data_IF_972960160649
#
_entry.id   IF_972960160649
#
_cell.length_a   1.000
_cell.length_b   1.000
_cell.length_c   1.000
_cell.angle_alpha   90.00
_cell.angle_beta   90.00
_cell.angle_gamma   90.00
#
_symmetry.space_group_name_H-M   'P 1'
#
loop_
_entity.id
_entity.type
_entity.pdbx_description
1 polymer ?
#
# COMPACT_ATOMS: atom_id res chain seq x y z
N UNK A 1 -25.31 31.06 -13.94
CA UNK A 1 -24.72 30.36 -14.70
C UNK A 1 -23.62 29.50 -14.01
N UNK A 2 -24.11 28.30 -13.13
CA UNK A 2 -22.27 27.57 -12.16
C UNK A 2 -21.93 26.75 -13.58
N UNK A 3 -20.61 27.05 -14.08
CA UNK A 3 -19.80 26.06 -14.96
C UNK A 3 -19.67 24.91 -13.90
N UNK A 4 -20.19 24.06 -14.12
CA UNK A 4 -20.02 22.54 -13.81
C UNK A 4 -18.91 21.98 -14.74
N UNK A 5 -17.40 22.24 -13.91
CA UNK A 5 -16.57 21.90 -14.39
C UNK A 5 -16.04 20.07 -14.35
N UNK A 6 -16.70 19.46 -15.48
CA UNK A 6 -16.68 18.02 -15.46
C UNK A 6 -14.79 17.89 -16.18
N UNK A 7 -13.61 17.90 -15.09
CA UNK A 7 -12.57 16.82 -15.70
C UNK A 7 -12.93 15.35 -15.55
N UNK A 8 -13.07 14.91 -16.61
CA UNK A 8 -13.17 13.04 -16.33
C UNK A 8 -11.08 12.96 -16.08
N UNK A 9 -11.22 13.41 -14.48
CA UNK A 9 -9.82 13.11 -13.59
C UNK A 9 -9.95 11.59 -13.55
N UNK A 10 -9.56 10.47 -14.01
CA UNK A 10 -9.18 8.98 -13.16
C UNK A 10 -9.19 9.27 -11.69
N UNK A 11 -10.36 9.00 -11.46
CA UNK A 11 -10.60 8.64 -10.58
C UNK A 11 -9.70 7.17 -9.72
N UNK A 12 -8.40 7.03 -9.79
CA UNK A 12 -8.09 6.17 -8.73
C UNK A 12 -9.10 5.44 -7.63
N UNK A 13 -9.88 4.53 -7.37
CA UNK A 13 -10.66 4.10 -6.21
C UNK A 13 -9.71 5.09 -4.75
N UNK A 14 -10.36 6.03 -4.63
CA UNK A 14 -9.99 6.62 -2.67
C UNK A 14 -10.20 5.45 -2.13
N UNK A 15 -8.99 4.41 -1.84
CA UNK A 15 -9.08 3.51 -0.36
C UNK A 15 -8.64 4.38 0.44
N UNK A 16 -10.08 3.74 1.47
CA UNK A 16 -10.22 4.84 3.09
C UNK A 16 -8.41 3.89 3.73
N UNK A 17 -8.45 4.68 5.24
CA UNK A 17 -7.39 4.04 5.57
C UNK A 17 -7.27 2.70 6.36
N UNK A 18 -8.89 1.96 6.62
CA UNK A 18 -8.98 1.04 7.10
C UNK A 18 -8.98 -0.31 6.14
N UNK A 19 -9.55 -0.21 4.79
CA UNK A 19 -9.47 -0.59 3.47
C UNK A 19 -7.60 -1.02 3.49
N UNK A 20 -7.30 0.16 3.52
CA UNK A 20 -5.76 -0.33 2.91
C UNK A 20 -5.21 -1.20 4.23
N UNK A 21 -5.40 -1.08 5.29
CA UNK A 21 -4.71 -2.16 6.26
C UNK A 21 -5.75 -3.91 5.61
N UNK A 22 -6.58 -3.17 5.54
CA UNK A 22 -7.40 -5.14 5.09
C UNK A 22 -6.91 -5.73 4.23
N UNK A 23 -6.84 -4.88 2.90
CA UNK A 23 -6.18 -5.16 1.63
C UNK A 23 -4.56 -5.77 1.90
N UNK A 24 -4.10 -5.28 2.50
CA UNK A 24 -2.59 -5.62 2.54
C UNK A 24 -2.78 -7.02 3.44
N UNK A 25 -3.41 -7.04 4.47
CA UNK A 25 -3.25 -8.12 5.21
C UNK A 25 -3.59 -9.45 4.80
N UNK A 26 -4.79 -9.32 3.46
CA UNK A 26 -5.53 -10.14 2.51
C UNK A 26 -4.24 -10.48 1.87
N UNK A 27 -3.49 -9.65 1.08
CA UNK A 27 -2.39 -10.11 0.43
C UNK A 27 -0.96 -10.82 0.90
N UNK A 28 -1.37 -10.20 2.15
CA UNK A 28 -0.14 -10.83 3.20
C UNK A 28 -0.53 -12.25 3.33
N UNK A 29 -1.67 -12.36 3.99
CA UNK A 29 -2.22 -14.06 4.25
C UNK A 29 -2.15 -15.04 2.90
N UNK A 30 -2.72 -14.20 2.06
CA UNK A 30 -2.54 -14.99 0.30
C UNK A 30 -1.33 -15.57 0.19
N UNK A 31 -0.05 -14.78 0.15
CA UNK A 31 1.03 -15.04 -0.06
C UNK A 31 2.01 -15.78 0.82
N UNK A 32 1.45 -15.95 2.53
CA UNK A 32 1.72 -17.28 2.95
C UNK A 32 1.15 -18.61 2.41
N UNK A 33 0.11 -18.68 1.58
CA UNK A 33 -0.75 -19.36 1.18
C UNK A 33 -0.28 -20.06 0.10
N UNK A 34 0.16 -19.12 -1.12
CA UNK A 34 0.66 -19.31 -2.21
C UNK A 34 2.50 -20.13 -2.32
N UNK A 35 3.13 -19.37 -0.81
CA UNK A 35 4.30 -19.55 -0.86
C UNK A 35 4.21 -21.25 0.08
N UNK A 36 4.06 -21.73 0.90
CA UNK A 36 3.39 -22.77 1.05
C UNK A 36 2.50 -24.01 0.12
N UNK A 37 2.06 -23.91 -0.45
CA UNK A 37 1.33 -24.36 -2.24
C UNK A 37 2.36 -24.49 -3.49
N UNK A 38 3.29 -23.03 -3.25
CA UNK A 38 4.55 -22.97 -4.13
C UNK A 38 5.26 -24.60 -3.91
N UNK A 39 6.02 -24.57 -2.45
CA UNK A 39 6.91 -24.80 -1.89
C UNK A 39 6.47 -26.49 -1.95
N UNK A 40 5.19 -27.38 -1.67
CA UNK A 40 4.68 -28.42 -1.95
C UNK A 40 4.22 -29.44 -3.06
N UNK A 41 3.32 -28.50 -3.27
CA UNK A 41 2.04 -28.99 -4.31
C UNK A 41 2.61 -28.55 -6.08
N UNK A 42 3.63 -27.57 -6.35
CA UNK A 42 4.49 -26.83 -7.37
C UNK A 42 5.65 -27.15 -7.49
N UNK A 43 6.75 -27.01 -6.67
CA UNK A 43 8.06 -27.33 -6.70
C UNK A 43 8.42 -28.75 -7.49
N UNK A 44 7.67 -29.55 -7.75
CA UNK A 44 7.84 -30.88 -8.49
C UNK A 44 7.40 -30.93 -9.65
N UNK A 45 6.85 -29.80 -9.86
CA UNK A 45 6.01 -29.85 -11.36
C UNK A 45 6.85 -28.54 -12.39
N UNK A 46 6.98 -27.82 -11.45
CA UNK A 46 7.38 -26.17 -12.43
C UNK A 46 9.31 -26.47 -12.90
N UNK A 47 9.46 -25.90 -13.60
CA UNK A 47 11.11 -25.68 -14.05
C UNK A 47 11.71 -24.92 -13.16
N UNK A 48 13.24 -24.91 -12.97
CA UNK A 48 13.94 -24.22 -11.94
C UNK A 48 13.46 -22.89 -12.27
N UNK A 49 13.55 -22.25 -13.50
CA UNK A 49 12.96 -21.29 -14.24
C UNK A 49 11.85 -20.57 -13.55
N UNK A 50 11.12 -21.18 -13.77
CA UNK A 50 9.29 -20.92 -13.68
C UNK A 50 9.20 -21.25 -11.69
N UNK A 51 9.98 -21.63 -11.29
CA UNK A 51 9.85 -22.09 -9.39
C UNK A 51 10.61 -20.62 -9.25
N UNK A 52 11.51 -20.25 -9.39
CA UNK A 52 12.33 -18.76 -9.46
C UNK A 52 11.68 -17.98 -9.28
N UNK A 53 10.73 -17.46 -10.73
CA UNK A 53 9.90 -16.34 -11.54
C UNK A 53 8.58 -16.49 -9.72
N UNK A 54 8.31 -17.54 -9.78
CA UNK A 54 7.21 -17.68 -8.70
C UNK A 54 7.31 -17.32 -7.34
N UNK A 55 8.38 -17.65 -7.22
CA UNK A 55 9.03 -17.17 -5.83
C UNK A 55 9.20 -15.47 -5.79
N UNK A 56 9.74 -14.73 -6.76
CA UNK A 56 9.94 -13.82 -7.29
C UNK A 56 8.54 -12.92 -7.08
N UNK A 57 7.27 -13.23 -7.45
CA UNK A 57 6.19 -12.96 -7.08
C UNK A 57 5.69 -12.94 -5.94
N UNK A 58 5.97 -14.30 -5.56
CA UNK A 58 5.79 -14.40 -3.74
C UNK A 58 6.20 -12.84 -3.06
N UNK A 59 7.26 -13.24 -3.09
CA UNK A 59 8.32 -12.16 -2.28
C UNK A 59 8.30 -10.61 -2.42
N UNK A 60 7.45 -9.77 -3.87
CA UNK A 60 7.60 -8.88 -3.70
C UNK A 60 5.81 -8.60 -3.39
N UNK A 61 4.93 -9.46 -3.29
CA UNK A 61 3.31 -9.94 -3.40
C UNK A 61 3.83 -9.76 -1.68
N UNK A 62 4.20 -10.33 -0.98
CA UNK A 62 4.98 -10.24 0.53
C UNK A 62 5.00 -8.55 1.06
N UNK A 63 6.07 -8.62 0.02
CA UNK A 63 6.82 -7.02 0.94
C UNK A 63 6.34 -5.72 0.55
N UNK A 64 4.64 -5.85 -0.41
CA UNK A 64 4.31 -4.68 -0.61
C UNK A 64 2.88 -5.14 0.54
N UNK A 65 2.38 -6.17 0.43
CA UNK A 65 1.12 -6.48 1.27
C UNK A 65 1.69 -5.90 2.80
N UNK A 66 2.91 -5.94 3.50
CA UNK A 66 3.28 -5.48 4.64
C UNK A 66 3.32 -3.48 4.34
N UNK A 67 3.45 -3.76 3.30
CA UNK A 67 3.74 -2.03 2.99
C UNK A 67 2.69 -1.48 3.04
N UNK A 68 1.75 -1.92 2.62
CA UNK A 68 0.28 -1.23 2.60
C UNK A 68 -0.84 -1.17 3.72
N UNK A 69 -0.03 -2.60 4.83
CA UNK A 69 -0.70 -2.80 5.86
C UNK A 69 -0.05 -1.39 6.82
N UNK A 70 1.11 -1.30 6.80
CA UNK A 70 1.61 0.21 7.51
C UNK A 70 1.65 1.42 7.08
N UNK A 71 1.47 1.21 5.56
CA UNK A 71 0.77 2.60 5.17
C UNK A 71 -0.65 3.34 5.46
N UNK A 72 -1.38 2.05 5.77
CA UNK A 72 -2.56 1.81 6.22
C UNK A 72 -2.89 2.47 7.80
N UNK A 73 -1.84 1.87 8.55
CA UNK A 73 -1.98 2.39 10.21
C UNK A 73 -1.24 3.87 9.84
N UNK A 74 -0.11 4.09 9.20
CA UNK A 74 0.77 5.53 9.16
C UNK A 74 -0.82 7.00 8.64
N UNK A 75 -1.91 5.98 7.69
CA UNK A 75 -3.00 7.13 7.44
C UNK A 75 -4.02 7.20 8.49
N UNK A 76 -3.92 6.32 9.56
CA UNK A 76 -5.30 6.27 10.19
C UNK A 76 -4.42 7.43 11.59
N UNK A 77 -3.20 7.95 11.47
CA UNK A 77 -2.48 8.57 12.62
C UNK A 77 -2.28 9.86 11.77
N UNK A 78 -2.08 9.94 10.82
CA UNK A 78 -1.84 11.25 9.87
C UNK A 78 -2.93 12.22 9.75
N UNK A 79 -3.14 13.48 9.53
CA UNK A 79 -4.11 14.20 8.90
C UNK A 79 -4.95 14.10 8.44
N UNK A 80 -6.02 14.20 7.86
CA UNK A 80 -7.60 14.05 7.37
C UNK A 80 -6.88 14.27 5.60
N UNK A 81 -6.05 14.84 5.40
CA UNK A 81 -5.70 15.81 4.58
C UNK A 81 -4.28 15.01 3.29
N UNK A 82 -3.89 13.74 4.00
CA UNK A 82 -2.75 12.85 3.15
C UNK A 82 -2.83 12.36 2.27
N UNK A 83 -2.90 12.88 1.38
CA UNK A 83 -2.98 12.94 -0.39
C UNK A 83 -2.15 12.09 -0.79
N UNK A 84 -0.77 12.02 -0.25
CA UNK A 84 0.26 11.85 -0.75
C UNK A 84 0.32 9.97 -0.54
N UNK A 85 -0.05 9.80 1.13
CA UNK A 85 0.10 8.78 1.52
C UNK A 85 -1.11 7.67 0.70
N UNK A 86 -2.51 7.99 0.27
CA UNK A 86 -3.55 7.68 0.23
C UNK A 86 -2.86 7.24 -1.76
N UNK A 87 -2.61 7.97 -2.48
CA UNK A 87 -2.03 7.82 -3.93
C UNK A 87 -1.01 7.19 -3.47
N UNK A 88 -0.20 6.58 -2.88
CA UNK A 88 1.18 5.91 -2.47
C UNK A 88 0.54 4.25 -2.45
N UNK A 89 -0.23 4.23 -1.26
CA UNK A 89 -1.01 3.26 -1.09
C UNK A 89 -2.04 2.38 -2.49
N UNK A 90 -2.64 3.38 -3.12
CA UNK A 90 -3.03 2.71 -3.83
C UNK A 90 -2.59 2.21 -5.46
N UNK A 91 -1.47 2.93 -5.59
CA UNK A 91 -0.72 2.77 -7.08
C UNK A 91 0.58 1.80 -6.43
N UNK A 92 1.16 1.26 -4.91
CA UNK A 92 1.68 -0.10 -4.38
C UNK A 92 0.66 -1.35 -4.43
N UNK A 93 -1.06 -0.94 -4.36
CA UNK A 93 -1.75 -2.02 -4.48
C UNK A 93 -1.68 -2.68 -6.20
N UNK A 94 -2.19 -1.22 -6.93
CA UNK A 94 -2.05 -1.63 -8.11
C UNK A 94 -0.42 -2.23 -8.81
N UNK A 95 0.37 -1.20 -8.57
CA UNK A 95 1.59 -1.80 -8.87
C UNK A 95 1.81 -3.35 -8.66
N UNK A 96 1.88 -3.84 -7.16
CA UNK A 96 1.49 -4.85 -6.93
C UNK A 96 0.86 -5.77 -7.63
N UNK A 97 -0.53 -6.02 -8.09
CA UNK A 97 -1.70 -7.07 -8.30
C UNK A 97 -0.98 -7.30 -10.18
N UNK A 98 -0.44 -6.02 -10.72
CA UNK A 98 0.20 -6.06 -12.23
C UNK A 98 1.66 -6.71 -12.25
N UNK A 99 2.97 -6.66 -11.33
CA UNK A 99 4.28 -7.03 -11.49
C UNK A 99 3.70 -8.28 -10.42
N UNK A 100 3.60 -8.64 -9.75
CA UNK A 100 3.25 -9.91 -8.88
C UNK A 100 2.53 -11.11 -9.72
N UNK A 101 0.92 -10.54 -10.54
CA UNK A 101 0.17 -11.03 -11.03
C UNK A 101 0.93 -11.89 -12.60
N UNK A 102 1.51 -10.71 -13.29
CA UNK A 102 2.28 -11.03 -14.66
C UNK A 102 3.56 -11.93 -14.09
N UNK A 103 4.04 -11.96 -13.15
CA UNK A 103 5.01 -13.13 -12.93
C UNK A 103 4.47 -14.33 -12.44
N UNK A 104 3.45 -14.58 -11.79
CA UNK A 104 2.70 -15.95 -11.14
C UNK A 104 1.76 -16.05 -12.50
N UNK A 105 1.34 -15.54 -13.90
CA UNK A 105 1.04 -15.70 -14.80
C UNK A 105 1.95 -16.35 -15.83
N UNK A 106 3.02 -15.87 -15.92
CA UNK A 106 4.26 -16.42 -16.36
C UNK A 106 4.83 -17.97 -15.87
N UNK A 107 4.68 -17.92 -14.75
CA UNK A 107 5.25 -18.94 -13.75
C UNK A 107 4.63 -20.16 -14.15
N UNK A 108 3.04 -19.65 -13.60
CA UNK A 108 2.30 -20.75 -13.86
C UNK A 108 1.47 -21.17 -15.11
N UNK A 109 1.45 -20.51 -16.02
CA UNK A 109 0.45 -20.38 -17.49
C UNK A 109 1.80 -20.23 -18.45
N UNK A 110 2.34 -19.76 -18.36
CA UNK A 110 3.80 -19.95 -19.39
C UNK A 110 3.54 -18.85 -19.99
N UNK A 111 2.82 -17.93 -19.97
CA UNK A 111 2.53 -16.79 -20.94
C UNK A 111 4.04 -15.89 -20.80
N UNK A 112 4.54 -16.37 -21.68
CA UNK A 112 5.62 -15.47 -21.71
C UNK A 112 5.58 -13.91 -22.15
N UNK A 113 5.02 -13.46 -22.85
CA UNK A 113 4.29 -12.45 -23.37
C UNK A 113 4.03 -11.18 -22.11
N UNK A 114 3.26 -11.46 -20.91
CA UNK A 114 3.51 -11.00 -19.57
C UNK A 114 4.59 -10.25 -19.26
N UNK A 115 6.32 -10.81 -19.69
CA UNK A 115 7.07 -10.36 -19.20
C UNK A 115 7.32 -9.25 -19.75
N UNK A 116 6.50 -8.23 -20.66
CA UNK A 116 6.82 -6.99 -21.16
C UNK A 116 5.65 -6.34 -20.05
N UNK A 117 4.76 -6.76 -19.17
CA UNK A 117 4.08 -6.10 -18.20
C UNK A 117 4.33 -5.88 -17.02
N UNK A 118 5.60 -7.00 -16.64
CA UNK A 118 6.03 -7.16 -15.46
C UNK A 118 6.73 -5.22 -14.97
N UNK A 119 7.34 -4.96 -15.72
CA UNK A 119 8.45 -3.74 -15.75
C UNK A 119 7.32 -2.08 -15.91
N UNK A 120 6.02 -2.87 -16.16
CA UNK A 120 5.08 -1.57 -16.22
C UNK A 120 4.59 -1.39 -14.67
N UNK A 121 4.08 -2.76 -13.77
CA UNK A 121 3.98 -3.10 -12.44
C UNK A 121 4.71 -2.28 -11.89
N UNK A 122 6.71 -2.88 -11.79
CA UNK A 122 7.81 -2.06 -11.30
C UNK A 122 7.62 -1.00 -11.40
N UNK A 123 7.39 -0.41 -12.25
CA UNK A 123 7.33 1.67 -12.45
C UNK A 123 6.41 2.03 -11.52
N UNK A 124 5.35 1.34 -11.48
CA UNK A 124 3.96 2.05 -10.68
C UNK A 124 4.39 2.04 -9.21
N UNK A 125 5.26 0.90 -9.07
CA UNK A 125 5.43 0.44 -7.35
C UNK A 125 6.65 1.36 -6.76
N UNK A 126 7.82 2.01 -7.64
CA UNK A 126 8.50 2.87 -7.83
C UNK A 126 8.27 4.13 -7.17
N UNK A 127 6.82 4.61 -8.17
CA UNK A 127 6.28 5.92 -8.10
C UNK A 127 5.35 5.83 -6.69
N UNK A 128 4.42 4.45 -6.89
CA UNK A 128 4.09 4.63 -5.34
C UNK A 128 4.62 4.58 -3.51
N UNK A 129 6.25 4.21 -3.99
CA UNK A 129 7.41 4.35 -2.85
C UNK A 129 7.26 6.04 -2.42
N UNK A 130 7.71 6.38 -3.97
CA UNK A 130 7.84 8.08 -3.81
C UNK A 130 6.89 8.93 -3.29
N UNK A 131 5.54 8.35 -3.97
CA UNK A 131 4.17 9.06 -3.05
C UNK A 131 4.51 9.25 -1.91
N UNK A 132 4.73 8.38 -1.13
CA UNK A 132 4.43 7.44 0.37
C UNK A 132 5.69 8.36 1.08
N UNK A 133 6.91 8.38 0.50
CA UNK A 133 8.37 9.40 0.64
C UNK A 133 7.51 10.47 1.36
N UNK A 134 7.11 11.00 -0.13
CA UNK A 134 6.64 12.77 -0.13
C UNK A 134 5.52 12.79 0.71
N UNK A 135 4.55 11.80 0.89
CA UNK A 135 3.78 11.91 2.14
C UNK A 135 4.60 11.85 3.44
N UNK A 136 5.01 11.59 3.76
CA UNK A 136 5.76 11.08 5.26
C UNK A 136 6.57 12.34 5.61
N UNK A 137 7.20 12.86 4.46
CA UNK A 137 7.85 14.52 5.35
C UNK A 137 6.72 15.36 5.32
N UNK A 138 5.59 15.23 5.15
CA UNK A 138 4.49 16.13 5.32
C UNK A 138 4.01 15.81 6.48
N UNK A 139 3.76 14.69 6.71
CA UNK A 139 3.26 14.41 8.62
C UNK A 139 4.13 15.02 10.07
N UNK A 140 3.18 16.16 10.46
CA UNK A 140 3.88 16.88 11.73
C UNK A 140 3.09 16.01 12.51
N UNK A 141 4.09 14.69 13.50
CA UNK A 141 3.44 14.28 14.37
C UNK A 141 4.05 15.05 15.54
N UNK A 142 3.10 15.58 16.55
CA UNK A 142 3.33 15.88 17.98
C UNK A 142 2.37 17.07 18.01
N UNK A 143 1.53 17.83 17.38
CA UNK A 143 0.92 19.36 18.06
C UNK A 143 -0.14 19.07 18.13
N UNK A 144 -1.17 17.65 18.40
CA UNK A 144 -2.31 17.44 19.25
C UNK A 144 -2.70 17.73 20.71
N UNK A 145 -1.70 17.69 20.91
CA UNK A 145 -1.43 17.37 22.40
C UNK A 145 -1.22 18.74 23.47
N UNK A 146 -0.72 19.67 22.37
CA UNK A 146 -0.93 20.69 23.18
C UNK A 146 -2.25 22.09 23.17
N UNK A 147 -2.81 21.61 22.08
CA UNK A 147 -4.13 21.95 21.56
C UNK A 147 -5.58 21.68 22.26
N UNK A 148 -5.50 20.80 22.68
CA UNK A 148 -6.75 20.55 23.99
C UNK A 148 -7.17 21.72 24.87
N UNK A 149 -7.99 22.12 24.54
CA UNK A 149 -8.35 23.37 25.41
C UNK A 149 -8.73 23.12 27.37
N UNK A 150 -8.62 21.65 27.32
CA UNK A 150 -9.07 20.85 28.63
C UNK A 150 -8.03 21.02 29.31
N UNK A 151 -6.75 20.88 28.73
CA UNK A 151 -5.30 20.92 29.73
C UNK A 151 -5.02 22.36 29.59
N UNK A 152 -5.34 23.41 29.19
CA UNK A 152 -5.36 25.12 29.12
C UNK A 152 -5.73 25.45 30.59
N UNK A 153 -7.26 24.99 30.66
CA UNK A 153 -8.24 25.09 32.07
C UNK A 153 -7.44 24.43 33.50
N UNK A 154 -6.89 23.51 33.32
CA UNK A 154 -6.48 22.70 34.96
C UNK A 154 -5.29 23.40 34.74
N UNK A 155 -4.43 24.21 34.12
CA UNK A 155 -3.56 24.34 34.69
C UNK A 155 -3.63 26.27 35.39
N UNK A 156 -4.47 27.15 34.47
CA UNK A 156 -5.33 28.16 34.61
C UNK A 156 -6.14 27.99 36.23
N UNK A 157 -6.49 26.50 36.49
CA UNK A 157 -7.06 26.77 37.40
C UNK A 157 -6.60 26.65 39.14
N UNK A 158 -5.06 25.79 38.62
CA UNK A 158 -4.07 25.59 39.52
C UNK A 158 -3.11 26.55 39.82
N UNK A 159 -3.08 27.32 39.18
CA UNK A 159 -2.23 28.53 39.23
C UNK A 159 -3.02 30.06 40.47
N UNK A 160 -4.62 29.70 40.24
CA UNK A 160 -5.18 31.00 41.03
C UNK A 160 -5.04 30.72 42.70
N UNK A 161 -4.08 31.91 43.54
CA UNK A 161 -3.84 31.83 44.82
C UNK A 161 -5.47 31.55 45.60
N UNK A 162 -5.23 31.13 46.52
CA UNK A 162 -6.91 30.90 47.50
C UNK A 162 -7.16 32.49 48.10
#
# INVERSE_FOLDING_TARGET
LKRVNHSPCFQVAKMNARSTVVVGAILSGLTVALGAFGAHALAPHLSERALSTFETAIRYQMWHGLALVAVGILRMLAPPDERWLSRGASLLLTGTLVFAGSLHGIALLGYARLGAVAPIGGTVLIVGWGCIALGATKIRMGQRHLQDPGIVHLEDKASRPA
#
